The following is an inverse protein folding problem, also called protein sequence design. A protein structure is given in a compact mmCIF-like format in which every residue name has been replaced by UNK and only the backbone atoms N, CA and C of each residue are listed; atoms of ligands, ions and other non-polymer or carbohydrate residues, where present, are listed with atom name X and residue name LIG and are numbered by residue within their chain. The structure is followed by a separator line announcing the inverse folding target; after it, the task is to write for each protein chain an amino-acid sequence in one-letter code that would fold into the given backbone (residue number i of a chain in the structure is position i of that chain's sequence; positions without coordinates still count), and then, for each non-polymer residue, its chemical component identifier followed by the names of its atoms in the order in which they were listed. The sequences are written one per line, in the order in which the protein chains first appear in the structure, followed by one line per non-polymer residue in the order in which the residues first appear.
data_IF_786440940450
#
_entry.id   IF_786440940450
#
_cell.length_a   1.000
_cell.length_b   1.000
_cell.length_c   1.000
_cell.angle_alpha   90.00
_cell.angle_beta   90.00
_cell.angle_gamma   90.00
#
_symmetry.space_group_name_H-M   'P 1'
#
loop_
_entity.id
_entity.type
_entity.pdbx_description
1 polymer ?
#
# COMPACT_ATOMS: atom_id res chain seq x y z
N UNK A 1 -13.23 -16.60 -27.79
CA UNK A 1 -11.69 -15.39 -27.74
C UNK A 1 -11.24 -16.25 -26.52
N UNK A 2 -10.40 -16.98 -26.43
CA UNK A 2 -9.99 -17.32 -24.91
C UNK A 2 -8.82 -16.75 -24.67
N UNK A 3 -8.18 -16.88 -23.04
CA UNK A 3 -7.25 -15.84 -22.42
C UNK A 3 -6.11 -15.33 -23.38
N UNK A 4 -5.35 -16.58 -23.83
CA UNK A 4 -4.32 -16.47 -24.53
C UNK A 4 -4.70 -15.98 -25.83
N UNK A 5 -5.83 -15.61 -26.78
CA UNK A 5 -5.99 -14.99 -27.88
C UNK A 5 -6.10 -13.57 -27.54
N UNK A 6 -6.32 -12.70 -26.35
CA UNK A 6 -7.04 -11.99 -25.75
C UNK A 6 -5.04 -11.00 -25.18
N UNK A 7 -4.46 -12.26 -24.75
CA UNK A 7 -3.01 -11.69 -24.40
C UNK A 7 -2.06 -11.49 -25.96
N UNK A 8 -2.14 -12.45 -26.76
CA UNK A 8 -2.21 -11.90 -27.94
C UNK A 8 -1.87 -10.95 -28.95
N UNK A 9 -3.31 -10.37 -28.63
CA UNK A 9 -3.58 -9.22 -29.16
C UNK A 9 -2.82 -8.17 -28.52
N UNK A 10 -2.61 -7.86 -27.35
CA UNK A 10 -2.13 -7.08 -26.48
C UNK A 10 -0.14 -6.70 -26.76
N UNK A 11 0.05 -8.32 -27.23
CA UNK A 11 1.54 -8.69 -27.24
C UNK A 11 2.68 -7.00 -28.04
N UNK A 12 1.86 -6.97 -28.73
CA UNK A 12 2.86 -5.87 -29.98
C UNK A 12 2.49 -4.30 -29.15
N UNK A 13 1.75 -4.23 -28.28
CA UNK A 13 1.10 -3.10 -27.37
C UNK A 13 2.05 -2.58 -25.74
N UNK A 14 2.94 -3.85 -25.96
CA UNK A 14 3.61 -3.80 -24.49
C UNK A 14 4.81 -2.94 -23.72
N UNK A 15 4.81 -2.68 -24.75
CA UNK A 15 5.62 -0.70 -24.84
C UNK A 15 4.60 -0.06 -23.74
N UNK A 16 3.58 0.30 -24.10
CA UNK A 16 2.64 1.64 -23.67
C UNK A 16 2.40 0.59 -22.29
N UNK A 17 2.92 -0.21 -21.65
CA UNK A 17 2.49 -0.86 -20.15
C UNK A 17 3.86 -0.29 -19.37
N UNK A 18 5.20 0.05 -19.89
CA UNK A 18 5.94 0.27 -19.07
C UNK A 18 6.28 1.65 -18.71
N UNK A 19 4.77 2.30 -18.72
CA UNK A 19 4.77 3.61 -17.71
C UNK A 19 4.07 3.56 -17.08
N UNK A 20 3.56 2.35 -16.08
CA UNK A 20 2.74 2.55 -14.95
C UNK A 20 3.36 2.58 -14.07
N UNK A 21 2.45 2.98 -13.18
CA UNK A 21 3.31 3.53 -11.60
C UNK A 21 2.51 2.55 -10.84
N UNK A 22 3.14 2.02 -9.65
CA UNK A 22 3.05 1.02 -9.12
C UNK A 22 2.68 1.77 -7.26
N UNK A 23 1.63 1.21 -6.30
CA UNK A 23 1.94 1.61 -5.32
C UNK A 23 1.77 0.58 -4.38
N UNK A 24 1.79 0.63 -2.99
CA UNK A 24 1.22 -0.38 -1.70
C UNK A 24 1.07 0.46 -0.70
N UNK A 25 -0.16 -0.45 -0.58
CA UNK A 25 -0.88 -0.06 0.73
C UNK A 25 -0.66 -1.25 1.69
N UNK A 26 -0.16 -1.13 2.97
CA UNK A 26 -0.23 -2.79 4.04
C UNK A 26 -0.77 -2.07 4.99
N UNK A 27 -1.62 -2.79 5.98
CA UNK A 27 -2.31 -2.63 7.37
C UNK A 27 -1.45 -3.72 8.21
N UNK A 28 -2.05 -3.31 9.45
CA UNK A 28 -1.12 -3.70 10.42
C UNK A 28 -1.56 -3.47 11.98
N UNK A 29 -2.31 -4.43 13.15
CA UNK A 29 -2.63 -4.28 14.34
C UNK A 29 -1.11 -3.72 14.76
N UNK A 30 -1.05 -2.83 15.57
CA UNK A 30 -0.20 -2.63 16.64
C UNK A 30 -0.77 -3.70 17.47
N UNK A 31 0.31 -4.34 18.39
CA UNK A 31 -0.18 -5.26 19.54
C UNK A 31 0.78 -4.54 20.80
N UNK A 32 0.08 -4.65 22.23
CA UNK A 32 0.29 -4.54 23.15
C UNK A 32 1.47 -5.54 23.51
N UNK A 33 2.63 -5.65 24.92
CA UNK A 33 3.46 -6.58 25.57
C UNK A 33 2.45 -7.41 25.83
N UNK A 34 1.42 -7.22 26.09
CA UNK A 34 0.56 -8.46 26.71
C UNK A 34 -0.10 -9.43 25.36
N UNK A 35 0.59 -9.19 23.91
CA UNK A 35 -0.64 -9.72 22.71
C UNK A 35 -1.85 -9.76 22.18
N UNK A 36 -2.55 -8.69 23.39
CA UNK A 36 -3.56 -8.48 22.70
C UNK A 36 -3.56 -6.81 21.84
N UNK A 37 -4.58 -6.82 21.10
CA UNK A 37 -4.43 -5.27 20.51
C UNK A 37 -4.16 -4.16 21.11
N UNK A 38 -3.32 -3.26 20.46
CA UNK A 38 -3.16 -1.90 21.78
C UNK A 38 -4.32 -0.88 21.74
N UNK A 39 -3.98 -0.60 22.48
CA UNK A 39 -5.16 0.95 23.47
C UNK A 39 -4.22 1.67 23.38
N UNK A 40 -2.71 1.78 23.15
CA UNK A 40 -2.28 3.27 23.32
C UNK A 40 -2.68 4.41 21.93
N UNK A 41 -3.16 5.52 22.23
CA UNK A 41 -3.21 6.23 20.88
C UNK A 41 -2.11 6.67 19.91
N UNK A 42 -2.83 6.56 18.45
CA UNK A 42 -1.59 6.72 17.76
C UNK A 42 0.02 7.84 17.84
N UNK A 43 0.90 7.15 17.80
CA UNK A 43 2.30 7.15 18.72
C UNK A 43 2.40 8.74 17.01
N UNK A 44 2.86 9.97 18.77
CA UNK A 44 2.95 11.23 18.05
C UNK A 44 4.27 11.07 17.11
N UNK A 45 5.23 10.46 17.18
CA UNK A 45 6.33 10.33 16.11
C UNK A 45 6.08 10.11 14.65
N UNK A 46 5.16 9.68 14.37
CA UNK A 46 4.53 8.97 13.58
C UNK A 46 3.47 10.52 12.65
N UNK A 47 3.34 11.37 13.51
CA UNK A 47 2.66 12.95 13.15
C UNK A 47 0.93 12.86 13.02
N UNK A 48 0.56 13.20 12.14
CA UNK A 48 -1.44 13.03 12.64
C UNK A 48 -1.16 11.88 11.05
N UNK A 49 -2.32 11.13 11.77
CA UNK A 49 -2.69 10.11 10.78
C UNK A 49 -3.86 10.75 9.82
N UNK A 50 -4.73 11.97 10.01
CA UNK A 50 -4.97 12.30 9.15
C UNK A 50 -4.44 13.16 7.71
N UNK A 51 -3.27 13.62 8.12
CA UNK A 51 -2.68 14.52 7.16
C UNK A 51 -0.93 13.91 6.50
N UNK A 52 -0.46 12.84 7.24
CA UNK A 52 0.93 12.30 7.36
C UNK A 52 0.64 11.30 5.71
N UNK A 53 1.78 11.39 4.78
CA UNK A 53 1.40 11.11 3.48
C UNK A 53 1.38 9.48 3.38
N UNK A 54 2.44 9.02 4.43
CA UNK A 54 2.90 7.61 4.11
C UNK A 54 2.45 6.85 5.36
N UNK A 55 2.18 7.30 6.17
CA UNK A 55 1.71 6.54 8.02
C UNK A 55 0.01 7.25 7.91
N UNK A 56 -0.96 5.97 8.39
CA UNK A 56 -2.09 7.00 8.62
C UNK A 56 -2.37 5.30 9.82
N UNK A 57 -3.93 5.38 9.86
CA UNK A 57 -4.62 4.52 10.42
C UNK A 57 -5.87 4.42 9.47
N UNK A 58 -6.24 2.80 9.15
CA UNK A 58 -7.43 2.60 8.46
C UNK A 58 -8.54 2.48 9.37
N UNK A 59 -9.14 1.77 9.77
CA UNK A 59 -10.70 1.65 10.77
C UNK A 59 -10.38 1.89 12.18
N UNK A 60 -9.33 1.30 12.36
CA UNK A 60 -9.39 1.86 13.68
C UNK A 60 -7.80 2.28 14.17
N UNK A 61 -7.92 3.14 15.41
CA UNK A 61 -6.50 3.64 15.92
C UNK A 61 -5.58 2.86 15.91
N UNK A 62 -6.27 1.70 16.37
CA UNK A 62 -4.83 0.55 16.22
C UNK A 62 -4.67 -0.30 14.94
N UNK A 63 -4.96 0.35 14.11
CA UNK A 63 -5.13 -0.65 12.53
C UNK A 63 -3.86 0.62 11.86
N UNK A 64 -2.61 0.08 11.67
CA UNK A 64 -1.53 1.46 11.27
C UNK A 64 -1.51 1.01 9.79
N UNK A 65 -1.74 1.89 9.12
CA UNK A 65 -1.48 1.59 7.46
C UNK A 65 -0.52 2.47 6.78
N UNK A 66 0.72 1.67 6.24
CA UNK A 66 1.21 2.13 5.64
C UNK A 66 1.72 2.19 4.13
N UNK A 67 1.65 3.74 3.24
CA UNK A 67 1.32 3.74 2.03
C UNK A 67 2.80 4.61 0.91
N UNK A 68 3.25 4.05 0.37
CA UNK A 68 3.84 4.40 -0.58
C UNK A 68 3.40 5.38 -1.36
N UNK A 69 4.43 6.54 -1.92
CA UNK A 69 4.07 6.85 -3.12
C UNK A 69 3.72 6.13 -4.66
N UNK A 70 3.76 6.54 -5.63
CA UNK A 70 3.43 5.70 -6.69
C UNK A 70 5.24 6.10 -7.29
N UNK A 71 5.44 4.67 -7.44
CA UNK A 71 6.81 4.69 -8.30
C UNK A 71 6.72 3.57 -9.72
N UNK A 72 7.91 3.88 -10.20
CA UNK A 72 8.11 3.58 -11.68
C UNK A 72 8.68 1.73 -11.70
N UNK A 73 8.79 1.18 -10.52
CA UNK A 73 8.67 -0.25 -10.69
C UNK A 73 8.68 -0.68 -9.23
N UNK A 74 8.31 -2.30 -9.31
CA UNK A 74 8.57 -2.89 -7.96
C UNK A 74 9.45 -2.89 -7.03
N UNK A 75 10.50 -2.63 -7.34
CA UNK A 75 11.93 -2.80 -6.97
C UNK A 75 12.04 -1.19 -5.84
N UNK A 76 11.02 -0.54 -6.46
CA UNK A 76 10.95 1.39 -5.89
C UNK A 76 9.96 1.19 -5.16
N UNK A 77 9.34 0.40 -4.45
CA UNK A 77 8.10 0.60 -3.84
C UNK A 77 8.48 -0.24 -2.39
#
# INVERSE_FOLDING_TARGET
MNLTDKIQILKPHSALLKGNLMGIEKEGLRVSRKGGISQAPHPSAFGCALTHPNITTDFSESLIELVTPPMHSADEV
#
